data_IF_850269189677
#
_entry.id   IF_850269189677
#
_cell.length_a   1.000
_cell.length_b   1.000
_cell.length_c   1.000
_cell.angle_alpha   90.00
_cell.angle_beta   90.00
_cell.angle_gamma   90.00
#
_symmetry.space_group_name_H-M   'P 1'
#
loop_
_entity.id
_entity.type
_entity.pdbx_description
1 polymer ?
#
# COMPACT_ATOMS: atom_id res chain seq x y z
N UNK A 1 18.69 -10.11 13.38
CA UNK A 1 17.39 -9.72 13.42
C UNK A 1 17.24 -8.89 12.19
N UNK A 2 16.69 -9.32 11.01
CA UNK A 2 15.95 -8.71 9.76
C UNK A 2 14.80 -7.49 9.88
N UNK A 3 15.06 -6.32 9.32
CA UNK A 3 14.77 -4.87 9.98
C UNK A 3 12.79 -5.44 9.64
N UNK A 4 11.83 -5.08 10.50
CA UNK A 4 10.44 -5.55 9.91
C UNK A 4 9.96 -4.32 10.28
N UNK A 5 9.15 -3.52 8.94
CA UNK A 5 8.54 -3.10 8.41
C UNK A 5 7.26 -2.70 10.10
N UNK A 6 6.53 -3.41 9.83
CA UNK A 6 5.52 -3.61 10.72
C UNK A 6 5.87 -3.85 12.22
N UNK A 7 6.49 -4.31 12.48
CA UNK A 7 7.05 -4.09 13.94
C UNK A 7 8.40 -2.84 14.42
N UNK A 8 9.11 -2.30 13.61
CA UNK A 8 9.79 -0.82 13.57
C UNK A 8 8.74 -0.02 13.83
N UNK A 9 7.27 0.46 13.04
CA UNK A 9 6.78 1.51 12.67
C UNK A 9 5.54 1.06 12.98
N UNK A 10 5.00 0.46 14.05
CA UNK A 10 3.61 0.20 14.94
C UNK A 10 2.38 0.88 14.72
N UNK A 11 3.34 2.20 15.37
CA UNK A 11 2.06 3.10 14.66
C UNK A 11 1.53 3.26 13.24
N UNK A 12 1.92 2.70 12.25
CA UNK A 12 1.21 2.98 10.95
C UNK A 12 1.09 2.00 10.08
N UNK A 13 1.68 0.68 10.84
CA UNK A 13 1.07 -0.48 10.21
C UNK A 13 0.42 -1.07 11.07
N UNK A 14 0.11 -0.75 12.50
CA UNK A 14 -0.47 -1.43 13.79
C UNK A 14 -1.09 -1.17 14.50
N UNK A 15 -2.34 -0.10 14.01
CA UNK A 15 -2.94 0.86 14.98
C UNK A 15 -3.68 0.06 15.17
N UNK A 16 -4.33 0.27 16.28
CA UNK A 16 -5.75 -0.25 17.28
C UNK A 16 -7.02 -0.22 16.30
N UNK A 17 -8.09 -1.12 16.05
CA UNK A 17 -8.92 -1.39 16.01
C UNK A 17 -10.21 -0.27 16.54
N UNK A 18 -9.86 0.61 16.75
CA UNK A 18 -10.61 2.15 17.08
C UNK A 18 -9.70 3.40 16.16
N UNK A 19 -10.27 4.35 15.35
CA UNK A 19 -9.94 5.86 14.79
C UNK A 19 -8.52 6.55 15.35
N UNK A 20 -7.56 7.00 14.85
CA UNK A 20 -6.54 7.86 15.75
C UNK A 20 -6.22 8.56 14.40
N UNK A 21 -5.55 9.72 14.57
CA UNK A 21 -4.91 10.83 13.91
C UNK A 21 -3.20 10.53 13.74
N UNK A 22 -3.36 10.41 12.65
CA UNK A 22 -1.72 10.09 12.03
C UNK A 22 -1.11 10.94 10.99
N UNK A 23 0.18 11.63 11.58
CA UNK A 23 1.06 12.17 10.80
C UNK A 23 1.98 11.38 9.84
N UNK A 24 1.44 10.66 8.30
CA UNK A 24 2.45 10.02 8.02
C UNK A 24 3.95 10.68 7.31
N UNK A 25 4.72 10.23 7.10
CA UNK A 25 5.78 10.72 6.85
C UNK A 25 6.12 10.61 5.31
N UNK A 26 6.55 10.99 4.93
CA UNK A 26 6.76 10.82 2.83
C UNK A 26 7.79 9.86 3.14
N UNK A 27 7.41 8.84 2.13
CA UNK A 27 8.01 7.95 1.85
C UNK A 27 8.23 7.52 0.30
N UNK A 28 9.45 6.40 -0.11
CA UNK A 28 9.46 6.09 -1.11
C UNK A 28 8.63 4.50 -1.11
N UNK A 29 8.10 4.15 -2.58
CA UNK A 29 7.70 3.22 -2.69
C UNK A 29 7.66 2.91 -4.04
N UNK A 30 7.59 1.34 -4.63
CA UNK A 30 7.52 0.35 -5.78
C UNK A 30 5.93 0.78 -6.21
N UNK A 31 5.87 1.01 -7.07
CA UNK A 31 4.32 1.13 -7.47
C UNK A 31 3.74 0.58 -9.01
N UNK A 32 2.71 0.36 -9.35
CA UNK A 32 2.26 -0.05 -10.16
C UNK A 32 0.64 0.42 -10.37
N UNK A 33 0.74 1.30 -11.43
CA UNK A 33 -0.77 1.70 -11.48
C UNK A 33 -1.84 0.68 -13.06
N UNK A 34 -3.20 0.77 -12.39
CA UNK A 34 -4.16 -0.03 -12.78
C UNK A 34 -5.67 0.41 -12.68
N UNK A 35 -6.34 -0.46 -13.42
CA UNK A 35 -7.77 0.07 -13.72
C UNK A 35 -8.28 -1.36 -13.78
N UNK A 36 -9.27 -1.01 -12.93
CA UNK A 36 -10.52 -2.81 -13.49
C UNK A 36 -10.50 -3.26 -12.11
N UNK A 37 -11.38 -4.21 -11.90
CA UNK A 37 -11.90 -5.25 -11.10
C UNK A 37 -10.25 -6.11 -10.26
N UNK A 38 -10.24 -5.80 -9.06
CA UNK A 38 -8.90 -6.54 -8.22
C UNK A 38 -8.95 -8.02 -8.04
N UNK A 39 -10.43 -8.78 -8.45
CA UNK A 39 -10.55 -10.24 -7.83
C UNK A 39 -11.05 -10.84 -9.42
N UNK A 40 -10.47 -10.38 -10.64
CA UNK A 40 -10.15 -10.79 -12.04
C UNK A 40 -9.36 -11.56 -11.92
N UNK A 41 -9.15 -13.09 -12.14
CA UNK A 41 -8.31 -14.15 -11.95
C UNK A 41 -7.64 -13.96 -13.35
N UNK A 42 -6.21 -13.64 -13.10
CA UNK A 42 -4.88 -13.53 -13.94
C UNK A 42 -5.12 -11.60 -14.27
N UNK A 43 -6.36 -11.40 -13.99
CA UNK A 43 -6.61 -9.44 -14.23
C UNK A 43 -5.21 -8.48 -13.81
N UNK A 44 -5.39 -7.33 -14.45
CA UNK A 44 -4.26 -6.34 -14.27
C UNK A 44 -3.89 -6.60 -12.78
N UNK A 45 -4.36 -6.30 -11.46
CA UNK A 45 -4.23 -6.50 -10.70
C UNK A 45 -3.54 -7.49 -10.07
N UNK A 46 -3.40 -8.64 -10.55
CA UNK A 46 -3.08 -9.85 -10.02
C UNK A 46 -1.58 -9.26 -10.75
N UNK A 47 -1.64 -9.00 -11.95
CA UNK A 47 0.13 -9.02 -12.75
C UNK A 47 0.56 -7.45 -12.55
N UNK A 48 -0.39 -6.91 -11.60
CA UNK A 48 0.93 -5.96 -10.85
C UNK A 48 1.45 -6.18 -9.62
N UNK A 49 0.45 -6.85 -8.93
CA UNK A 49 1.39 -7.62 -7.95
C UNK A 49 2.50 -8.26 -7.99
N UNK A 50 2.43 -9.05 -9.17
CA UNK A 50 3.56 -10.17 -9.66
C UNK A 50 5.25 -8.96 -9.72
N UNK A 51 4.52 -8.08 -9.98
CA UNK A 51 5.82 -6.73 -10.65
C UNK A 51 6.70 -6.35 -9.63
N UNK A 52 5.38 -6.22 -9.09
CA UNK A 52 6.23 -5.03 -7.32
C UNK A 52 6.55 -6.43 -6.59
N UNK A 53 6.30 -7.67 -6.28
CA UNK A 53 6.69 -8.37 -5.38
C UNK A 53 8.26 -9.19 -7.14
N UNK A 54 8.27 -9.00 -7.95
CA UNK A 54 9.93 -9.48 -8.62
C UNK A 54 10.92 -8.81 -8.61
N UNK A 55 10.33 -7.12 -8.24
CA UNK A 55 11.30 -5.96 -7.86
C UNK A 55 11.42 -5.73 -6.41
N UNK A 56 10.83 -6.01 -5.76
CA UNK A 56 10.95 -5.71 -4.15
C UNK A 56 12.26 -6.95 -3.93
N UNK A 57 11.97 -8.30 -4.55
CA UNK A 57 12.76 -9.35 -4.04
C UNK A 57 13.81 -9.07 -4.66
N UNK A 58 13.78 -8.68 -5.82
CA UNK A 58 15.46 -8.32 -6.44
C UNK A 58 16.26 -7.33 -5.16
N UNK A 59 15.39 -5.92 -4.99
CA UNK A 59 16.34 -5.25 -3.99
C UNK A 59 16.58 -5.90 -2.95
N UNK A 60 15.48 -6.66 -2.44
CA UNK A 60 15.82 -7.35 -1.04
C UNK A 60 17.22 -8.49 -1.33
N UNK A 61 17.34 -9.11 -2.64
CA UNK A 61 18.68 -9.82 -2.58
C UNK A 61 19.26 -9.65 -3.35
N UNK A 62 19.61 -8.34 -3.54
CA UNK A 62 20.76 -7.51 -3.76
C UNK A 62 22.23 -7.89 -3.35
N UNK A 63 22.17 -8.20 -2.02
CA UNK A 63 23.36 -8.26 -1.28
C UNK A 63 24.17 -10.06 -1.47
N UNK A 64 23.07 -10.72 -1.82
CA UNK A 64 23.62 -11.74 -2.88
C UNK A 64 24.30 -12.43 -3.92
N UNK A 65 23.97 -10.90 -4.41
CA UNK A 65 25.01 -10.69 -6.21
C UNK A 65 25.59 -9.53 -5.82
N UNK A 66 26.78 -9.45 -6.98
CA UNK A 66 27.95 -8.46 -7.50
C UNK A 66 27.05 -7.03 -7.19
N UNK A 67 26.09 -6.68 -7.39
CA UNK A 67 24.93 -5.49 -7.17
C UNK A 67 25.23 -5.00 -5.79
N UNK A 68 25.94 -4.41 -5.01
CA UNK A 68 25.91 -3.71 -3.79
C UNK A 68 24.87 -2.39 -3.44
N UNK A 69 24.26 -2.12 -2.60
CA UNK A 69 23.24 -1.01 -2.03
C UNK A 69 24.13 -0.49 -1.08
N UNK A 70 24.29 0.64 -1.01
CA UNK A 70 24.97 1.66 -0.27
C UNK A 70 23.80 1.55 1.32
N UNK A 71 24.45 1.45 2.31
CA UNK A 71 23.41 1.54 3.62
C UNK A 71 22.73 0.45 3.85
N UNK A 72 23.09 -0.66 2.75
CA UNK A 72 21.90 -1.73 2.89
C UNK A 72 21.81 -2.65 4.24
N UNK A 73 20.45 -3.19 4.77
CA UNK A 73 21.09 -3.90 5.77
C UNK A 73 19.42 -4.86 5.73
N UNK A 74 19.29 -5.62 6.01
CA UNK A 74 18.57 -6.84 6.01
C UNK A 74 17.56 -6.02 6.21
N UNK A 75 16.65 -6.72 5.15
CA UNK A 75 15.16 -6.36 6.10
C UNK A 75 14.03 -7.25 5.51
N UNK A 76 12.63 -7.14 6.44
CA UNK A 76 11.16 -7.99 5.73
C UNK A 76 10.88 -7.18 4.52
N UNK A 77 10.24 -7.50 3.38
CA UNK A 77 9.76 -6.83 2.33
C UNK A 77 8.50 -6.69 3.12
N UNK A 78 8.45 -5.12 2.92
CA UNK A 78 7.24 -4.65 3.44
C UNK A 78 5.66 -5.25 3.00
N UNK A 79 4.27 -4.87 3.82
CA UNK A 79 3.39 -5.11 3.41
C UNK A 79 2.97 -4.80 1.80
N UNK A 80 2.32 -5.49 1.15
CA UNK A 80 1.20 -4.75 -0.31
C UNK A 80 0.39 -3.82 0.06
N UNK A 81 0.74 -2.62 -0.42
CA UNK A 81 -0.05 -1.55 0.01
C UNK A 81 -1.33 -1.05 -1.26
N UNK A 82 -2.21 -0.20 -1.49
CA UNK A 82 -3.06 0.01 -2.05
C UNK A 82 -3.64 1.29 -2.30
N UNK A 83 -3.47 2.41 -3.15
CA UNK A 83 -4.72 3.39 -3.43
C UNK A 83 -5.60 3.16 -3.96
N UNK A 84 -7.03 3.70 -4.03
CA UNK A 84 -7.94 3.41 -4.56
C UNK A 84 -8.53 4.56 -4.54
N UNK A 85 -9.27 4.87 -6.02
CA UNK A 85 -10.80 5.82 -6.20
C UNK A 85 -11.29 5.11 -7.40
N UNK A 86 -12.77 5.63 -7.44
CA UNK A 86 -13.57 6.01 -8.92
C UNK A 86 -13.73 6.99 -9.25
N UNK A 87 -13.51 7.04 -10.51
CA UNK A 87 -14.10 8.44 -11.04
C UNK A 87 -15.22 8.52 -10.83
N UNK A 88 -15.26 10.54 -10.48
CA UNK A 88 -17.29 10.93 -10.09
C UNK A 88 -17.54 9.84 -9.44
N UNK A 89 -16.91 9.41 -8.48
CA UNK A 89 -17.21 8.94 -7.27
C UNK A 89 -16.82 9.29 -5.42
N UNK A 90 -17.88 9.69 -4.93
CA UNK A 90 -16.84 10.66 -3.66
C UNK A 90 -17.28 9.20 -2.64
N UNK A 91 -15.72 9.17 -2.30
CA UNK A 91 -15.60 8.05 -1.20
C UNK A 91 -15.48 7.03 -2.37
N UNK A 92 -15.94 5.55 -1.75
CA UNK A 92 -15.83 4.22 -2.17
C UNK A 92 -16.89 3.72 -2.98
N UNK A 93 -17.17 2.92 -3.78
CA UNK A 93 -18.25 2.04 -4.24
C UNK A 93 -17.74 0.92 -4.20
N UNK A 94 -17.98 0.20 -3.51
CA UNK A 94 -17.57 -1.63 -3.60
C UNK A 94 -18.39 -2.05 -4.14
N UNK A 95 -19.78 -1.85 -4.71
CA UNK A 95 -20.29 -2.95 -5.20
C UNK A 95 -20.29 -2.25 -7.28
N UNK A 96 -19.37 -1.46 -7.67
CA UNK A 96 -18.73 -1.08 -8.93
C UNK A 96 -17.23 -1.33 -8.89
N UNK A 97 -17.09 -2.70 -8.88
CA UNK A 97 -15.36 -3.26 -8.58
C UNK A 97 -14.20 -2.92 -9.90
N UNK A 98 -15.07 -3.19 -10.80
CA UNK A 98 -14.53 -2.84 -12.50
C UNK A 98 -14.49 -1.18 -12.48
N UNK A 99 -15.01 -0.48 -11.86
CA UNK A 99 -14.71 0.71 -12.17
C UNK A 99 -13.39 1.20 -11.19
N UNK A 100 -12.68 0.48 -10.65
CA UNK A 100 -11.76 1.10 -9.42
C UNK A 100 -10.64 1.14 -10.42
N UNK A 101 -9.79 2.71 -9.90
CA UNK A 101 -8.48 2.80 -10.10
C UNK A 101 -7.53 2.42 -9.48
N UNK A 102 -6.52 1.88 -9.47
CA UNK A 102 -5.99 2.00 -8.54
C UNK A 102 -4.38 2.23 -8.41
N UNK A 103 -3.37 2.33 -7.58
CA UNK A 103 -1.96 2.30 -7.31
C UNK A 103 -1.64 1.11 -6.08
N UNK A 104 -1.15 0.07 -7.13
CA UNK A 104 -0.94 -0.59 -5.99
C UNK A 104 0.86 -0.50 -5.52
N UNK A 105 1.52 -0.65 -4.02
CA UNK A 105 2.65 -0.31 -3.64
C UNK A 105 3.33 -1.40 -2.77
N UNK A 106 4.55 -1.31 -2.48
CA UNK A 106 5.46 -1.92 -1.47
C UNK A 106 6.16 -0.62 -1.15
N UNK A 107 6.51 -0.34 0.12
CA UNK A 107 7.50 0.56 0.82
C UNK A 107 8.22 0.59 0.45
N UNK A 108 9.55 1.39 0.27
CA UNK A 108 10.89 0.85 0.00
C UNK A 108 11.64 1.58 1.40
N UNK A 109 12.90 0.90 1.57
CA UNK A 109 13.51 1.30 2.57
C UNK A 109 14.07 2.42 1.99
N UNK A 110 14.88 3.62 3.21
CA UNK A 110 15.02 4.54 2.78
C UNK A 110 16.66 4.74 1.93
N UNK A 111 17.29 3.33 2.08
CA UNK A 111 18.56 3.24 1.33
C UNK A 111 18.44 3.12 -0.38
N UNK A 112 17.60 3.11 -0.26
CA UNK A 112 16.97 2.41 -1.56
C UNK A 112 16.94 4.18 -2.30
N UNK A 113 17.76 3.96 -3.16
CA UNK A 113 17.56 5.09 -4.67
C UNK A 113 17.03 4.86 -5.90
N UNK A 114 16.51 5.48 -6.46
CA UNK A 114 16.19 5.53 -8.05
C UNK A 114 16.35 4.72 -8.64
N UNK A 115 18.15 4.72 -8.82
CA UNK A 115 19.29 4.23 -9.38
C UNK A 115 19.00 2.60 -8.98
N UNK A 116 19.04 2.80 -7.92
CA UNK A 116 19.30 1.25 -7.41
C UNK A 116 17.34 0.38 -7.68
N UNK A 117 16.76 1.05 -7.79
CA UNK A 117 15.17 0.72 -8.33
C UNK A 117 15.03 0.16 -9.86
N UNK A 118 15.56 1.27 -10.57
CA UNK A 118 16.46 0.87 -12.09
C UNK A 118 17.19 -0.58 -12.12
N UNK A 119 18.15 -0.61 -11.32
CA UNK A 119 18.55 -1.62 -11.76
C UNK A 119 18.07 -2.84 -11.49
N UNK A 120 17.24 -2.74 -10.10
CA UNK A 120 16.27 -3.79 -9.84
C UNK A 120 15.00 -4.14 -10.86
N UNK A 121 14.33 -2.89 -11.40
CA UNK A 121 13.36 -2.95 -12.47
C UNK A 121 14.41 -4.08 -13.82
N UNK A 122 15.61 -3.79 -14.25
CA UNK A 122 16.03 -4.59 -15.08
C UNK A 122 16.50 -5.47 -15.21
N UNK A 123 16.92 -6.00 -13.48
CA UNK A 123 17.83 -7.49 -13.00
C UNK A 123 16.10 -8.21 -12.79
N UNK A 124 15.48 -7.51 -12.76
CA UNK A 124 13.83 -8.76 -12.48
C UNK A 124 13.15 -8.85 -13.38
N UNK A 125 13.31 -8.04 -14.71
CA UNK A 125 12.75 -8.30 -16.35
C UNK A 125 13.56 -9.34 -16.28
N UNK A 126 14.85 -9.72 -16.80
CA UNK A 126 15.90 -10.59 -17.40
C UNK A 126 15.64 -11.64 -16.51
N UNK A 127 15.76 -12.03 -15.22
CA UNK A 127 15.39 -13.12 -14.18
C UNK A 127 14.65 -13.92 -14.29
N UNK A 128 13.31 -13.49 -14.02
CA UNK A 128 11.82 -13.48 -14.16
C UNK A 128 11.48 -13.82 -15.55
N UNK A 129 11.31 -13.40 -16.26
CA UNK A 129 11.08 -13.26 -17.99
C UNK A 129 9.54 -12.72 -17.64
N UNK A 130 9.38 -11.68 -16.78
CA UNK A 130 8.34 -10.63 -16.38
C UNK A 130 8.45 -9.23 -16.65
N UNK A 131 8.04 -8.62 -17.65
CA UNK A 131 7.97 -7.26 -17.94
C UNK A 131 7.50 -6.69 -16.51
N UNK A 132 8.64 -5.85 -16.06
CA UNK A 132 8.44 -5.11 -15.05
C UNK A 132 8.98 -3.66 -15.39
N UNK A 133 8.30 -3.25 -17.16
CA UNK A 133 8.52 -1.77 -17.01
C UNK A 133 7.54 -1.05 -16.39
N UNK A 134 6.64 -1.48 -16.07
CA UNK A 134 5.13 -1.02 -15.50
C UNK A 134 5.67 -0.21 -14.15
N UNK A 135 6.54 -0.76 -13.61
CA UNK A 135 6.61 -0.67 -12.12
C UNK A 135 7.46 1.27 -12.15
N UNK A 136 6.75 1.90 -11.46
CA UNK A 136 7.23 3.29 -10.92
C UNK A 136 8.07 3.69 -9.44
N UNK A 137 8.89 3.78 -9.71
CA UNK A 137 9.89 4.96 -7.95
C UNK A 137 8.80 5.77 -7.80
N UNK A 138 7.98 5.92 -6.74
CA UNK A 138 7.02 6.74 -6.58
C UNK A 138 7.10 7.27 -5.35
N UNK A 139 7.10 8.32 -4.77
CA UNK A 139 7.72 9.53 -3.76
C UNK A 139 6.21 9.68 -3.83
N UNK A 140 5.70 9.36 -2.11
CA UNK A 140 3.96 10.22 -1.58
C UNK A 140 4.60 10.34 -0.71
N UNK A 141 3.62 11.41 -0.01
CA UNK A 141 3.34 12.21 1.29
C UNK A 141 2.01 12.39 1.58
N UNK A 142 1.73 11.61 2.33
CA UNK A 142 0.32 11.52 3.01
C UNK A 142 -0.05 12.46 4.22
N UNK A 143 0.83 13.06 5.01
CA UNK A 143 0.61 13.77 6.31
C UNK A 143 -0.18 13.58 6.78
N UNK A 144 -1.35 14.43 7.40
CA UNK A 144 -2.38 14.43 8.12
C UNK A 144 -3.27 13.51 7.56
N UNK A 145 -3.29 12.25 8.38
CA UNK A 145 -4.41 11.09 8.48
C UNK A 145 -5.34 10.54 9.45
N UNK A 146 -6.51 10.28 9.30
CA UNK A 146 -6.98 8.97 10.14
C UNK A 146 -6.94 7.91 9.52
N UNK A 147 -6.11 6.48 10.51
CA UNK A 147 -6.28 5.45 10.20
C UNK A 147 -7.30 4.28 11.69
N UNK A 148 -7.45 3.39 10.85
CA UNK A 148 -8.26 2.29 11.60
C UNK A 148 -7.39 1.11 11.36
N UNK A 149 -7.17 0.00 12.63
CA UNK A 149 -7.72 -1.51 11.91
C UNK A 149 -8.53 -2.29 11.65
N UNK A 150 -9.09 -2.33 10.32
CA UNK A 150 -10.08 -2.94 10.13
C UNK A 150 -10.13 -4.89 10.23
N UNK A 151 -11.01 -5.42 10.90
CA UNK A 151 -10.84 -6.82 11.13
C UNK A 151 -12.10 -7.52 10.20
N UNK A 152 -11.57 -8.19 9.31
CA UNK A 152 -13.05 -8.51 8.24
C UNK A 152 -12.34 -8.30 7.28
N UNK A 153 -13.57 -9.03 6.40
CA UNK A 153 -13.09 -8.88 4.76
C UNK A 153 -13.24 -7.82 4.23
N UNK A 154 -13.25 -7.46 2.56
CA UNK A 154 -13.06 -6.02 2.39
C UNK A 154 -14.57 -5.24 2.10
N UNK A 155 -15.31 -6.51 1.91
CA UNK A 155 -16.53 -6.02 1.85
C UNK A 155 -17.35 -5.75 3.28
N UNK A 156 -16.74 -5.65 3.91
CA UNK A 156 -17.26 -5.36 5.62
C UNK A 156 -16.60 -3.63 5.87
N UNK A 157 -15.37 -3.40 5.40
CA UNK A 157 -14.93 -2.15 5.07
C UNK A 157 -16.34 -0.63 5.61
N UNK A 158 -17.01 -0.32 5.09
CA UNK A 158 -18.10 0.35 5.02
C UNK A 158 -18.23 0.73 6.65
N UNK A 159 -18.48 -0.51 7.34
CA UNK A 159 -18.70 -0.28 8.40
C UNK A 159 -17.73 0.13 9.44
N UNK A 160 -16.30 -0.17 8.85
CA UNK A 160 -15.31 1.19 9.55
C UNK A 160 -14.86 2.35 8.82
N UNK A 161 -15.26 2.16 8.03
CA UNK A 161 -15.20 3.86 7.23
C UNK A 161 -16.16 4.61 8.24
N UNK A 162 -17.52 4.12 8.56
CA UNK A 162 -17.91 4.81 9.28
C UNK A 162 -18.26 5.47 10.47
N UNK A 163 -17.02 4.44 11.25
CA UNK A 163 -16.48 5.03 12.73
C UNK A 163 -15.08 5.74 12.30
N UNK A 164 -14.46 6.10 11.31
CA UNK A 164 -13.54 7.40 10.88
C UNK A 164 -14.23 8.19 10.84
N UNK A 165 -15.34 8.70 10.10
CA UNK A 165 -16.06 9.39 9.39
C UNK A 165 -17.15 10.10 11.03
N UNK A 166 -17.33 9.35 11.52
CA UNK A 166 -17.97 9.50 13.33
C UNK A 166 -16.69 10.04 13.86
N UNK A 167 -15.60 9.92 14.13
CA UNK A 167 -14.30 10.42 14.75
C UNK A 167 -14.35 11.76 14.43
N UNK A 168 -14.07 12.00 13.04
CA UNK A 168 -13.50 13.20 12.24
C UNK A 168 -14.73 14.43 12.94
N UNK A 169 -15.66 14.01 12.64
CA UNK A 169 -16.76 14.72 13.22
C UNK A 169 -16.77 15.55 14.85
N UNK A 170 -16.78 14.46 15.43
CA UNK A 170 -16.38 14.41 16.66
C UNK A 170 -15.11 14.90 17.66
N UNK A 171 -13.77 15.26 16.25
CA UNK A 171 -12.38 15.98 16.68
C UNK A 171 -12.36 17.34 15.37
N UNK A 172 -13.48 17.77 14.88
CA UNK A 172 -13.13 18.75 14.03
C UNK A 172 -12.25 18.93 12.82
N UNK A 173 -12.45 17.57 12.57
CA UNK A 173 -11.63 17.25 11.15
C UNK A 173 -12.66 17.07 10.14
N UNK A 174 -12.08 17.20 8.55
CA UNK A 174 -12.86 16.62 7.64
C UNK A 174 -12.19 15.68 6.91
N UNK A 175 -12.74 14.91 6.21
CA UNK A 175 -12.43 13.68 4.91
C UNK A 175 -11.53 14.83 3.96
N UNK A 176 -10.48 14.84 3.11
CA UNK A 176 -9.92 15.21 2.79
C UNK A 176 -9.11 14.48 1.43
N UNK A 177 -10.00 13.35 1.20
CA UNK A 177 -9.73 12.71 -0.17
C UNK A 177 -10.38 13.29 -1.27
N UNK A 178 -9.27 13.51 -2.69
CA UNK A 178 -9.45 14.32 -3.39
C UNK A 178 -8.59 13.65 -4.85
N UNK A 179 -8.09 14.02 -6.00
CA UNK A 179 -7.42 13.53 -6.99
C UNK A 179 -6.08 13.49 -6.85
N UNK A 180 -5.22 13.67 -5.49
CA UNK A 180 -4.11 13.40 -4.87
C UNK A 180 -4.21 12.60 -3.94
N UNK A 181 -4.97 12.66 -2.78
CA UNK A 181 -4.40 11.88 -1.59
C UNK A 181 -6.29 11.01 -1.97
N UNK A 182 -5.94 9.57 -1.58
CA UNK A 182 -6.82 8.95 -1.46
C UNK A 182 -7.05 8.00 -0.83
N UNK A 183 -7.97 7.46 -1.09
CA UNK A 183 -7.80 6.00 -0.11
C UNK A 183 -6.83 4.91 -0.37
N UNK A 184 -6.48 4.74 1.40
CA UNK A 184 -5.42 3.81 1.31
C UNK A 184 -5.76 2.74 2.40
N UNK A 185 -5.48 1.76 1.71
CA UNK A 185 -5.31 0.15 2.13
C UNK A 185 -3.95 -0.32 2.66
N UNK A 186 -3.37 -0.84 3.33
CA UNK A 186 -2.50 -1.76 4.32
C UNK A 186 -3.02 -3.32 4.59
N UNK A 187 -2.30 -4.17 3.96
CA UNK A 187 -2.59 -5.63 3.63
C UNK A 187 -1.99 -5.92 4.85
N UNK A 188 -1.79 -6.20 6.18
CA UNK A 188 -1.50 -6.81 7.02
C UNK A 188 -1.52 -8.29 6.79
N UNK A 189 -2.50 -8.87 6.48
CA UNK A 189 -3.10 -10.07 6.51
C UNK A 189 -2.55 -10.78 5.07
N UNK A 190 -2.26 -11.81 4.71
CA UNK A 190 -2.15 -13.08 3.64
C UNK A 190 -3.48 -13.25 3.02
N UNK A 191 -4.50 -12.81 2.52
CA UNK A 191 -5.93 -13.57 2.05
C UNK A 191 -5.74 -14.58 1.57
N UNK A 192 -4.31 -14.87 1.24
CA UNK A 192 -4.48 -16.62 0.48
C UNK A 192 -4.27 -17.90 1.26
N UNK A 193 -3.96 -16.92 2.86
CA UNK A 193 -3.37 -17.90 3.92
C UNK A 193 -4.45 -17.82 5.16
N UNK A 194 -5.21 -16.91 5.17
CA UNK A 194 -6.35 -16.58 6.17
C UNK A 194 -7.57 -16.01 5.78
N UNK A 195 -8.34 -16.57 6.57
CA UNK A 195 -10.09 -16.72 6.34
C UNK A 195 -10.42 -15.32 6.28
N UNK A 196 -11.18 -14.92 5.75
CA UNK A 196 -12.07 -13.64 5.48
C UNK A 196 -12.09 -12.87 6.73
N UNK A 197 -12.44 -13.36 7.39
CA UNK A 197 -13.39 -13.50 9.18
C UNK A 197 -12.32 -12.57 9.69
N UNK A 198 -10.56 -13.13 9.59
CA UNK A 198 -9.42 -12.61 10.32
C UNK A 198 -8.37 -11.86 9.43
N UNK A 199 -8.67 -11.29 7.89
CA UNK A 199 -8.02 -10.36 7.61
C UNK A 199 -7.99 -9.24 7.98
N UNK A 200 -6.40 -8.45 8.31
CA UNK A 200 -6.36 -7.54 9.12
C UNK A 200 -5.56 -6.54 7.71
N UNK A 201 -6.82 -5.37 7.62
CA UNK A 201 -6.44 -4.16 6.54
C UNK A 201 -6.46 -3.11 7.52
N UNK A 202 -4.96 -2.19 7.37
CA UNK A 202 -5.07 -0.82 7.70
C UNK A 202 -5.91 0.31 6.92
N UNK A 203 -7.11 0.68 7.49
CA UNK A 203 -7.38 1.85 6.24
C UNK A 203 -6.69 3.15 6.59
N UNK A 204 -6.75 3.85 6.08
CA UNK A 204 -6.22 5.10 6.28
C UNK A 204 -6.70 6.15 5.03
N UNK A 205 -7.33 7.37 5.52
CA UNK A 205 -8.51 8.30 4.93
C UNK A 205 -6.97 9.65 5.28
N UNK A 206 -6.98 10.55 3.86
CA UNK A 206 -6.45 12.23 4.17
C UNK A 206 -7.24 13.17 5.14
N UNK A 207 -6.73 14.08 5.86
CA UNK A 207 -7.82 15.00 6.95
C UNK A 207 -7.55 16.14 6.90
N UNK A 208 -8.07 17.07 6.86
CA UNK A 208 -7.51 18.41 7.34
C UNK A 208 -8.36 19.10 8.39
N UNK A 209 -8.09 20.10 9.15
CA UNK A 209 -8.91 20.46 9.85
C UNK A 209 -10.44 21.19 9.31
N UNK A 210 -11.71 20.86 10.32
CA UNK A 210 -12.90 21.78 9.68
C UNK A 210 -12.95 23.58 9.41
#
# INVERSE_FOLDING_TARGET
>A
MAFDFKKEYKEFYMPKNKPEIVDVPKANYIAVRGKGNPNEEGGAYQQAISVLYAVAYTLKMSYKTDYKIEGFFEYVVPPLEGFWWQDNVEGVDYTNKSAFNWISVIRLPDFVSKENFDWAVETATKKKKLDCSSAEYLTIDEGMCVQIMHLGSFDDEPATVALMDAYLEQNGYVNDMNGKRLHHEIYISDARKVAPEKWKTVIRHPIKKA
#
